data_IF_204280338606
#
_entry.id   IF_204280338606
#
_cell.length_a   1.000
_cell.length_b   1.000
_cell.length_c   1.000
_cell.angle_alpha   90.00
_cell.angle_beta   90.00
_cell.angle_gamma   90.00
#
_symmetry.space_group_name_H-M   'P 1'
#
loop_
_entity.id
_entity.type
_entity.pdbx_description
1 polymer ?
#
# COMPACT_ATOMS: atom_id res chain seq x y z
N UNK A 1 -8.30 0.82 -8.20
CA UNK A 1 -6.53 1.23 -8.66
C UNK A 1 -7.23 3.03 -8.63
N UNK A 2 -8.43 3.22 -9.12
CA UNK A 2 -8.84 4.82 -8.78
C UNK A 2 -8.51 5.20 -7.82
N UNK A 3 -9.43 4.53 -6.65
CA UNK A 3 -9.19 4.63 -4.98
C UNK A 3 -8.06 4.81 -4.56
N UNK A 4 -6.74 3.82 -4.97
CA UNK A 4 -5.81 3.89 -3.76
C UNK A 4 -4.64 5.00 -4.94
N UNK A 5 -5.01 5.44 -6.08
CA UNK A 5 -4.20 6.14 -6.65
C UNK A 5 -4.84 7.74 -6.09
N UNK A 6 -5.71 8.01 -5.99
CA UNK A 6 -6.65 8.92 -5.30
C UNK A 6 -6.32 9.31 -3.67
N UNK A 7 -5.97 8.02 -2.94
CA UNK A 7 -5.46 8.07 -1.21
C UNK A 7 -4.74 8.25 -1.69
N UNK A 8 -3.63 7.35 -1.75
CA UNK A 8 -2.07 7.83 -2.35
C UNK A 8 -1.76 9.36 -2.12
N UNK A 9 -2.59 9.89 -3.02
CA UNK A 9 -2.27 11.71 -3.45
C UNK A 9 -3.02 12.11 -2.28
N UNK A 10 -4.29 12.16 -1.68
CA UNK A 10 -4.83 12.77 -0.58
C UNK A 10 -4.32 12.94 0.75
N UNK A 11 -3.50 11.42 0.81
CA UNK A 11 -3.38 11.35 2.34
C UNK A 11 -1.78 11.74 2.32
N UNK A 12 -1.00 11.36 1.08
CA UNK A 12 0.77 11.83 1.35
C UNK A 12 1.44 12.52 0.36
N UNK A 13 0.22 13.10 -0.72
CA UNK A 13 0.51 14.10 -2.31
C UNK A 13 1.54 13.40 -2.91
N UNK A 14 1.68 12.18 -2.85
CA UNK A 14 2.78 11.62 -3.34
C UNK A 14 1.76 11.10 -4.64
N UNK A 15 2.61 10.77 -6.04
CA UNK A 15 2.00 10.02 -7.31
C UNK A 15 2.57 8.51 -7.37
N UNK A 16 2.11 7.88 -7.62
CA UNK A 16 2.53 6.38 -7.73
C UNK A 16 2.20 5.84 -8.85
N UNK A 17 3.82 5.61 -9.46
CA UNK A 17 3.46 4.14 -10.70
C UNK A 17 3.52 3.23 -10.72
N UNK A 18 1.89 2.92 -10.48
CA UNK A 18 1.55 1.37 -10.64
C UNK A 18 1.62 0.60 -11.46
N UNK A 19 2.57 -0.56 -11.68
CA UNK A 19 2.56 -1.55 -13.26
C UNK A 19 2.27 -2.47 -12.59
N UNK A 20 2.31 -3.74 -13.55
CA UNK A 20 1.85 -4.65 -13.56
C UNK A 20 3.23 -5.98 -12.61
N UNK A 21 2.55 -6.64 -12.07
CA UNK A 21 3.09 -7.35 -10.97
C UNK A 21 3.77 -8.41 -11.77
N UNK A 22 5.45 -9.05 -11.58
CA UNK A 22 5.89 -10.10 -12.47
C UNK A 22 5.45 -10.90 -12.29
N UNK A 23 4.33 -12.01 -12.88
CA UNK A 23 4.15 -13.06 -13.24
C UNK A 23 2.24 -12.91 -13.00
N UNK A 24 2.23 -11.59 -12.85
CA UNK A 24 0.11 -11.40 -12.51
C UNK A 24 -0.11 -12.12 -13.98
N UNK A 25 -1.68 -12.31 -13.88
CA UNK A 25 -2.42 -12.93 -15.04
C UNK A 25 -2.66 -11.27 -15.81
N UNK A 26 -3.22 -11.80 -17.12
CA UNK A 26 -3.85 -10.80 -17.70
C UNK A 26 -5.10 -10.14 -16.84
N UNK A 27 -5.98 -9.24 -16.84
CA UNK A 27 -6.65 -8.37 -16.46
C UNK A 27 -6.59 -8.40 -15.10
N UNK A 28 -5.27 -8.43 -14.20
CA UNK A 28 -5.11 -8.11 -13.03
C UNK A 28 -4.84 -6.36 -12.70
N UNK A 29 -5.59 -6.16 -12.14
CA UNK A 29 -5.03 -4.26 -11.49
C UNK A 29 -3.70 -4.21 -11.16
N UNK A 30 -3.06 -3.37 -12.08
CA UNK A 30 -1.49 -2.89 -11.85
C UNK A 30 -0.93 -2.95 -10.06
N UNK A 31 -0.21 -3.62 -9.44
CA UNK A 31 0.06 -3.38 -8.10
C UNK A 31 -0.67 -3.91 -7.18
N UNK A 32 -2.07 -4.68 -7.57
CA UNK A 32 -1.95 -5.72 -6.46
C UNK A 32 -1.75 -6.57 -5.98
N UNK A 33 -1.69 -6.55 -4.66
CA UNK A 33 -0.70 -7.53 -3.95
C UNK A 33 -1.24 -8.76 -3.27
N UNK A 34 -2.97 -8.28 -3.78
CA UNK A 34 -4.07 -9.35 -2.80
C UNK A 34 -5.39 -8.54 -1.93
N UNK A 35 -6.26 -8.94 -0.93
CA UNK A 35 -6.70 -8.19 -0.45
C UNK A 35 -6.80 -8.51 1.42
N UNK A 36 -7.77 -7.63 1.99
CA UNK A 36 -7.88 -8.55 3.15
C UNK A 36 -9.63 -7.73 3.91
N UNK A 37 -9.80 -8.91 4.72
CA UNK A 37 -10.87 -7.99 5.07
C UNK A 37 -11.26 -8.09 6.79
N UNK A 38 -11.64 -7.54 6.75
CA UNK A 38 -12.43 -6.63 8.80
C UNK A 38 -13.54 -6.26 8.59
N UNK A 39 -14.25 -6.61 9.47
CA UNK A 39 -15.05 -5.74 10.60
C UNK A 39 -15.01 -4.69 10.61
N UNK A 40 -16.23 -3.60 9.71
CA UNK A 40 -16.00 -2.08 9.23
C UNK A 40 -17.20 -1.46 10.51
N UNK A 41 -17.37 -2.14 11.46
CA UNK A 41 -18.50 -1.44 12.56
C UNK A 41 -19.31 -1.73 12.09
N UNK A 42 -21.12 -0.85 12.18
CA UNK A 42 -21.99 -0.19 11.08
C UNK A 42 -22.22 -0.44 10.01
N UNK A 43 -21.30 -0.59 9.21
CA UNK A 43 -21.17 -0.63 7.78
C UNK A 43 -20.95 -1.92 7.08
N UNK A 44 -21.08 -2.56 8.30
CA UNK A 44 -20.69 -3.97 8.18
C UNK A 44 -19.00 -5.02 7.37
N UNK A 45 -18.89 -5.86 6.72
CA UNK A 45 -17.70 -6.25 5.89
C UNK A 45 -17.10 -5.23 4.89
N UNK A 46 -16.09 -4.89 5.61
CA UNK A 46 -15.13 -3.89 4.44
C UNK A 46 -14.02 -4.93 3.70
N UNK A 47 -13.62 -5.01 2.26
CA UNK A 47 -12.81 -5.72 1.97
C UNK A 47 -11.97 -4.51 1.51
N UNK A 48 -10.78 -4.24 1.67
CA UNK A 48 -9.72 -3.45 1.58
C UNK A 48 -8.45 -4.27 0.61
N UNK A 49 -8.71 -3.89 -0.78
CA UNK A 49 -7.12 -4.17 -1.69
C UNK A 49 -6.25 -3.60 -1.71
N UNK A 50 -4.75 -4.41 -1.71
CA UNK A 50 -4.11 -3.99 -1.30
C UNK A 50 -2.98 -3.90 -2.35
N UNK A 51 -2.56 -2.57 -3.28
CA UNK A 51 -1.39 -1.84 -3.57
C UNK A 51 -0.39 -1.75 -3.69
N UNK A 52 0.95 -1.74 -4.24
CA UNK A 52 2.01 -1.68 -4.43
C UNK A 52 2.73 -0.93 -5.49
N UNK A 53 3.34 0.56 -5.52
CA UNK A 53 3.50 1.04 -6.33
C UNK A 53 5.08 1.85 -6.34
N UNK A 54 5.88 2.65 -6.54
CA UNK A 54 7.07 2.94 -7.07
C UNK A 54 6.31 4.28 -7.01
N UNK A 55 7.43 5.34 -6.29
CA UNK A 55 7.38 6.87 -5.92
C UNK A 55 8.50 6.88 -6.24
N UNK A 56 8.66 8.38 -6.68
CA UNK A 56 10.23 9.22 -6.77
C UNK A 56 11.38 8.72 -6.06
N UNK A 57 12.35 8.72 -6.54
CA UNK A 57 13.50 8.82 -5.38
C UNK A 57 13.28 9.27 -4.17
N UNK A 58 13.14 10.36 -5.10
CA UNK A 58 13.18 11.92 -3.87
C UNK A 58 11.74 12.70 -3.54
N UNK A 59 10.96 11.49 -3.11
CA UNK A 59 9.22 11.90 -2.83
C UNK A 59 9.50 12.44 -1.54
N UNK A 60 8.87 13.34 -1.27
CA UNK A 60 8.78 14.09 0.11
C UNK A 60 7.32 13.90 0.48
N UNK A 61 6.71 13.74 1.66
CA UNK A 61 5.27 13.17 2.22
C UNK A 61 4.94 14.69 2.67
N UNK A 62 3.59 15.10 1.64
CA UNK A 62 3.21 16.10 2.25
C UNK A 62 1.71 15.70 3.20
N UNK A 63 1.76 15.55 3.93
CA UNK A 63 0.22 14.66 5.32
C UNK A 63 -0.56 15.53 4.55
N UNK A 64 -2.23 14.70 5.16
CA UNK A 64 -2.82 15.22 5.59
C UNK A 64 -3.47 15.32 7.07
N UNK A 65 -4.49 15.43 7.20
CA UNK A 65 -4.80 15.21 8.66
C UNK A 65 -5.14 14.11 9.07
N UNK A 66 -5.06 13.31 8.23
CA UNK A 66 -5.40 11.91 8.89
C UNK A 66 -4.52 11.06 9.37
N UNK A 67 -3.14 11.68 9.25
CA UNK A 67 -2.06 10.96 10.68
C UNK A 67 -0.84 12.12 10.50
N UNK A 68 -0.51 11.89 11.82
CA UNK A 68 0.58 13.08 11.61
C UNK A 68 1.93 12.40 11.99
N UNK A 69 2.12 11.73 11.99
CA UNK A 69 3.68 11.16 11.80
C UNK A 69 3.88 9.97 11.27
N UNK A 70 4.97 9.91 9.57
CA UNK A 70 5.12 8.70 8.96
C UNK A 70 7.03 8.77 9.28
N UNK A 71 7.51 7.71 8.44
CA UNK A 71 8.38 7.67 8.17
C UNK A 71 8.90 6.18 6.71
N UNK A 72 9.87 6.49 6.65
CA UNK A 72 10.24 5.42 5.44
C UNK A 72 11.00 3.85 6.11
N UNK A 73 10.59 3.08 5.57
CA UNK A 73 10.74 1.85 6.90
C UNK A 73 11.56 0.66 6.13
N UNK A 74 12.52 0.46 6.03
CA UNK A 74 12.85 -0.87 5.50
C UNK A 74 12.25 -2.46 5.96
N UNK A 75 13.09 -3.81 5.83
CA UNK A 75 12.72 -4.86 5.90
C UNK A 75 13.02 -4.92 7.66
N UNK A 76 14.01 -4.89 7.76
CA UNK A 76 14.01 -5.13 9.72
C UNK A 76 13.32 -4.27 10.34
N UNK A 77 12.94 -2.61 10.22
CA UNK A 77 12.44 -1.83 11.25
C UNK A 77 10.86 -2.53 10.90
N UNK A 78 10.17 -3.05 9.87
CA UNK A 78 8.98 -3.60 9.59
C UNK A 78 9.20 -5.06 10.45
N UNK A 79 9.99 -5.54 10.82
CA UNK A 79 9.37 -6.62 11.67
C UNK A 79 9.14 -6.22 13.03
N UNK A 80 10.15 -5.04 13.52
CA UNK A 80 9.98 -4.72 14.66
C UNK A 80 8.62 -3.76 14.85
N UNK A 81 7.90 -3.25 13.85
CA UNK A 81 6.97 -2.28 13.62
C UNK A 81 5.90 -2.65 14.56
N UNK A 82 4.94 -1.89 16.05
CA UNK A 82 3.72 -2.26 16.30
C UNK A 82 2.69 -2.32 15.76
N UNK A 83 2.16 -2.93 15.30
CA UNK A 83 1.20 -3.28 13.60
C UNK A 83 0.09 -4.62 13.88
N UNK A 84 -0.50 -4.69 13.46
CA UNK A 84 -1.53 -5.87 12.87
C UNK A 84 -0.52 -6.86 11.68
N UNK A 85 -0.63 -7.87 11.94
CA UNK A 85 0.16 -8.78 11.73
C UNK A 85 0.09 -9.25 9.88
N UNK A 86 -1.20 -9.01 9.49
CA UNK A 86 -1.30 -9.12 7.71
C UNK A 86 -0.80 -7.74 7.38
N UNK A 87 -0.90 -6.47 8.18
CA UNK A 87 0.06 -5.05 7.98
C UNK A 87 1.03 -5.49 7.25
N UNK A 88 1.99 -6.21 8.03
CA UNK A 88 3.44 -6.80 8.02
C UNK A 88 3.82 -7.84 7.47
N UNK A 89 2.83 -8.39 6.73
CA UNK A 89 3.24 -9.68 5.80
C UNK A 89 2.88 -8.70 4.63
N UNK A 90 1.98 -7.85 4.37
CA UNK A 90 1.94 -7.09 3.02
C UNK A 90 2.91 -6.00 2.78
N UNK A 91 3.68 -5.29 3.88
CA UNK A 91 5.29 -5.00 3.38
C UNK A 91 5.65 -5.71 3.11
N UNK A 92 5.96 -6.63 3.91
CA UNK A 92 7.01 -7.76 3.28
C UNK A 92 6.69 -8.29 1.70
N UNK A 93 5.70 -8.25 1.30
CA UNK A 93 5.06 -8.49 0.18
C UNK A 93 5.52 -7.44 -0.82
N UNK A 94 5.11 -6.63 -0.41
CA UNK A 94 6.06 -5.12 -1.27
C UNK A 94 6.97 -4.64 -1.28
N UNK A 95 8.14 -4.66 -0.14
CA UNK A 95 9.53 -4.93 -0.26
C UNK A 95 10.28 -5.98 -1.65
N UNK A 96 9.00 -7.41 -1.78
CA UNK A 96 9.92 -8.03 -2.33
C UNK A 96 9.23 -8.00 -3.82
N UNK A 97 8.00 -6.83 -4.15
CA UNK A 97 7.25 -6.84 -5.03
C UNK A 97 8.56 -6.47 -6.52
N UNK A 98 8.35 -7.03 -7.68
CA UNK A 98 9.22 -7.17 -8.74
C UNK A 98 7.98 -6.71 -10.01
N UNK A 99 8.52 -5.50 -10.72
CA UNK A 99 7.73 -5.12 -11.87
C UNK A 99 7.72 -5.63 -12.99
N UNK A 100 6.55 -6.17 -13.47
CA UNK A 100 7.04 -6.81 -15.28
C UNK A 100 6.60 -5.61 -16.36
#
# INVERSE_FOLDING_TARGET
LEAARRELREETGLAGLFRALQGALDGVPAGLLGYEEHPAGSKGQHLNFVFVTEVADDAEVTPNHEFGAWRWVDRAELDDLPSPLNVRQFGYLALAARFG
#
